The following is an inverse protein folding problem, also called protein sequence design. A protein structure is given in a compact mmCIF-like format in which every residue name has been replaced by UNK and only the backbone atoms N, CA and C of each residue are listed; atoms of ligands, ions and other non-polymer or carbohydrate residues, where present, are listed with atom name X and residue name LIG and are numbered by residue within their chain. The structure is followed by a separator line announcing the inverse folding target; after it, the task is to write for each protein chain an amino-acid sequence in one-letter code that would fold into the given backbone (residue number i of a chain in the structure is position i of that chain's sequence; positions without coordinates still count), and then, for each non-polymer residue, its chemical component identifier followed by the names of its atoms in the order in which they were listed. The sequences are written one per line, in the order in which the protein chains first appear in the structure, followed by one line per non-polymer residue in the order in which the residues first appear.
data_IF_858151985812
#
_entry.id   IF_858151985812
#
_cell.length_a   1.000
_cell.length_b   1.000
_cell.length_c   1.000
_cell.angle_alpha   90.00
_cell.angle_beta   90.00
_cell.angle_gamma   90.00
#
_symmetry.space_group_name_H-M   'P 1'
#
loop_
_entity.id
_entity.type
_entity.pdbx_description
1 polymer ?
#
# COMPACT_ATOMS: atom_id res chain seq x y z
N UNK A 1 14.08 16.08 -9.69
CA UNK A 1 15.05 15.25 -9.33
C UNK A 1 15.43 15.04 -8.04
N UNK A 2 14.79 16.83 -7.33
CA UNK A 2 15.22 17.03 -6.07
C UNK A 2 14.01 16.27 -5.06
N UNK A 3 13.68 15.38 -5.47
CA UNK A 3 12.17 14.43 -3.99
C UNK A 3 13.48 13.23 -2.90
N UNK A 4 14.69 13.31 -3.30
CA UNK A 4 15.80 12.20 -2.97
C UNK A 4 16.15 13.18 -2.00
N UNK A 5 16.30 14.43 -1.91
CA UNK A 5 16.79 15.25 -0.88
C UNK A 5 15.97 15.46 -0.04
N UNK A 6 16.71 15.65 0.89
CA UNK A 6 16.19 16.21 2.45
C UNK A 6 16.84 17.38 2.73
N UNK A 7 16.42 18.30 3.44
CA UNK A 7 16.71 19.76 4.09
C UNK A 7 17.39 19.82 5.18
N UNK A 8 18.67 19.22 5.40
CA UNK A 8 19.25 19.15 6.79
C UNK A 8 19.66 17.66 7.09
N UNK A 9 20.44 17.89 8.18
CA UNK A 9 20.80 16.72 8.42
C UNK A 9 19.75 15.58 9.13
N UNK A 10 19.66 14.37 8.66
CA UNK A 10 18.83 13.32 9.27
C UNK A 10 19.69 11.97 9.36
N UNK A 11 19.30 12.16 10.41
CA UNK A 11 20.32 10.60 11.06
C UNK A 11 18.79 9.46 11.58
N UNK A 12 19.11 8.77 10.36
CA UNK A 12 17.58 7.84 10.08
C UNK A 12 17.43 7.10 11.04
N UNK A 13 18.80 6.39 11.81
CA UNK A 13 18.64 5.43 12.75
C UNK A 13 18.61 6.54 14.60
N UNK A 14 18.14 7.52 14.49
CA UNK A 14 18.00 8.37 15.77
C UNK A 14 16.74 8.67 15.63
N UNK A 15 15.70 8.52 14.46
CA UNK A 15 14.48 8.68 14.31
C UNK A 15 13.90 8.34 15.63
N UNK A 16 12.59 8.29 16.18
CA UNK A 16 11.70 7.32 16.84
C UNK A 16 11.20 6.30 16.65
N UNK A 17 10.52 5.27 17.14
CA UNK A 17 10.49 4.31 16.35
C UNK A 17 8.85 4.06 15.82
N UNK A 18 8.83 4.69 15.01
CA UNK A 18 7.55 4.63 14.68
C UNK A 18 7.13 4.55 12.64
N UNK A 19 5.63 3.82 12.76
CA UNK A 19 5.55 3.80 11.18
C UNK A 19 5.31 4.77 10.51
N UNK A 20 5.75 4.70 9.27
CA UNK A 20 5.36 5.88 8.35
C UNK A 20 5.51 8.01 8.73
N UNK A 21 6.39 7.85 9.59
CA UNK A 21 7.28 9.02 10.15
C UNK A 21 6.83 9.99 8.69
N UNK A 22 6.14 10.96 8.64
CA UNK A 22 6.38 12.12 7.39
C UNK A 22 7.39 13.07 7.85
N UNK A 23 8.11 13.22 6.62
CA UNK A 23 9.52 14.02 6.04
C UNK A 23 8.95 14.51 4.94
N UNK A 24 9.69 15.57 5.24
CA UNK A 24 9.57 16.76 3.95
C UNK A 24 10.52 16.48 2.85
N UNK A 25 10.74 16.00 2.16
CA UNK A 25 11.70 16.37 0.91
C UNK A 25 12.29 17.97 0.82
N UNK A 26 13.45 17.84 -0.31
CA UNK A 26 13.81 19.72 -0.51
C UNK A 26 12.69 20.05 -1.24
N UNK A 27 11.96 19.33 -2.11
CA UNK A 27 10.79 20.04 -3.18
C UNK A 27 9.20 19.85 -2.72
N UNK A 28 9.71 19.65 -1.19
CA UNK A 28 8.04 19.91 -0.32
C UNK A 28 7.59 18.44 -0.65
N UNK A 29 7.54 17.97 -1.53
CA UNK A 29 7.21 15.99 -1.46
C UNK A 29 7.07 15.56 0.04
N UNK A 30 6.23 14.74 0.17
CA UNK A 30 6.14 13.53 1.28
C UNK A 30 6.77 12.27 1.03
N UNK A 31 8.13 12.13 2.35
CA UNK A 31 8.36 10.90 2.66
C UNK A 31 7.83 10.47 3.45
N UNK A 32 7.56 9.03 4.16
CA UNK A 32 7.20 7.88 5.44
C UNK A 32 8.25 7.41 5.35
N UNK A 33 9.18 7.73 6.19
CA UNK A 33 10.33 6.60 6.88
C UNK A 33 9.47 5.91 8.30
N UNK A 34 9.80 4.74 8.10
CA UNK A 34 9.34 3.68 9.53
C UNK A 34 10.58 3.49 9.98
N UNK A 35 10.62 3.40 11.19
CA UNK A 35 11.62 3.32 12.62
C UNK A 35 11.18 1.95 12.91
N UNK A 36 11.97 0.67 12.59
CA UNK A 36 11.53 -0.42 13.77
C UNK A 36 12.44 -1.31 13.97
N UNK A 37 12.28 -1.89 15.30
CA UNK A 37 13.38 -2.86 15.45
C UNK A 37 12.87 -4.48 15.24
N UNK A 38 13.58 -5.14 14.13
CA UNK A 38 12.75 -6.71 13.77
C UNK A 38 14.21 -7.63 14.59
N UNK A 39 13.72 -7.78 15.70
CA UNK A 39 14.92 -9.03 16.48
C UNK A 39 16.11 -8.02 16.81
N UNK A 40 17.11 -8.22 16.59
CA UNK A 40 18.48 -7.17 16.68
C UNK A 40 18.54 -6.58 15.53
N UNK A 41 17.39 -6.52 14.61
CA UNK A 41 18.35 -5.52 13.54
C UNK A 41 17.09 -4.51 13.31
N UNK A 42 18.12 -3.23 13.22
CA UNK A 42 17.22 -2.37 12.73
C UNK A 42 16.58 -1.98 11.95
N UNK A 43 15.63 -1.80 11.00
CA UNK A 43 15.14 -1.59 9.53
C UNK A 43 14.32 -0.33 9.49
N UNK A 44 14.67 0.40 8.56
CA UNK A 44 14.58 1.35 7.91
C UNK A 44 14.25 1.69 6.56
N UNK A 45 12.99 1.83 6.45
CA UNK A 45 12.00 1.44 5.04
C UNK A 45 11.72 3.41 4.82
N UNK A 46 11.77 3.34 3.88
CA UNK A 46 11.18 4.88 3.15
C UNK A 46 10.61 5.16 2.07
N UNK A 47 9.03 5.19 1.86
CA UNK A 47 8.02 4.79 1.20
C UNK A 47 8.27 3.51 0.77
N UNK A 48 8.41 2.87 1.68
CA UNK A 48 8.39 1.58 1.82
C UNK A 48 9.49 0.97 1.01
N UNK A 49 10.83 1.55 0.88
CA UNK A 49 11.83 1.10 0.26
C UNK A 49 12.53 0.99 0.79
N UNK A 50 13.54 -0.54 1.11
CA UNK A 50 14.83 -0.61 2.22
C UNK A 50 16.01 0.04 1.99
N UNK A 51 16.31 0.95 3.15
CA UNK A 51 17.35 1.43 3.61
C UNK A 51 18.38 0.51 3.32
N UNK A 52 19.69 0.24 2.50
CA UNK A 52 20.98 -0.84 2.57
C UNK A 52 21.48 -0.17 2.91
N UNK A 53 22.14 0.94 2.95
CA UNK A 53 23.34 1.81 3.94
C UNK A 53 22.67 3.25 4.42
N UNK A 54 23.29 3.26 5.64
CA UNK A 54 23.25 4.59 6.21
C UNK A 54 23.92 5.26 6.74
N UNK A 55 23.48 6.80 6.61
CA UNK A 55 24.42 7.69 7.52
C UNK A 55 25.97 7.09 6.82
N UNK A 56 26.08 6.97 5.69
CA UNK A 56 27.45 7.34 4.96
C UNK A 56 27.76 9.09 4.96
N UNK A 57 28.76 9.38 5.73
CA UNK A 57 29.71 10.52 5.96
C UNK A 57 30.04 11.13 4.48
N UNK A 58 29.11 12.55 3.80
CA UNK A 58 29.90 13.20 2.79
C UNK A 58 30.16 14.52 3.47
N UNK A 59 30.84 15.60 2.84
CA UNK A 59 31.76 16.62 3.38
C UNK A 59 29.80 17.44 3.46
N UNK A 60 28.64 17.52 3.12
CA UNK A 60 27.79 18.44 3.10
C UNK A 60 26.56 17.94 3.89
N UNK A 61 26.61 16.41 4.06
CA UNK A 61 25.44 15.56 4.67
C UNK A 61 25.41 14.22 4.87
N UNK A 62 24.46 13.56 5.00
CA UNK A 62 24.64 11.99 5.21
C UNK A 62 23.77 11.26 3.95
N UNK A 63 24.72 10.47 3.12
CA UNK A 63 24.12 9.63 2.36
C UNK A 63 23.44 7.91 2.74
N UNK A 64 21.69 8.22 2.30
CA UNK A 64 21.27 6.63 2.75
C UNK A 64 21.17 5.99 1.42
N UNK A 65 21.41 5.04 1.42
CA UNK A 65 21.18 4.11 -0.23
C UNK A 65 19.99 3.43 0.20
N UNK A 66 19.50 3.39 -0.99
CA UNK A 66 17.95 2.57 -1.12
C UNK A 66 17.94 1.77 -1.67
N UNK A 67 16.77 0.83 -1.62
CA UNK A 67 17.20 -0.23 -2.99
C UNK A 67 15.91 -0.07 -4.03
N UNK A 68 15.70 0.86 -4.47
CA UNK A 68 14.72 1.35 -5.32
C UNK A 68 14.98 2.84 -5.32
N UNK A 69 14.07 3.36 -6.05
CA UNK A 69 14.23 4.71 -7.00
C UNK A 69 12.59 5.04 -6.21
N UNK A 70 12.88 6.19 -4.82
CA UNK A 70 11.68 6.74 -4.49
C UNK A 70 11.00 7.45 -5.63
N UNK A 71 9.42 7.31 -5.64
CA UNK A 71 8.24 8.26 -6.32
C UNK A 71 7.95 9.01 -5.56
N UNK A 72 7.59 10.36 -6.17
CA UNK A 72 7.03 11.39 -5.75
C UNK A 72 5.29 11.06 -5.97
N UNK A 73 4.39 11.37 -4.96
CA UNK A 73 3.07 11.26 -5.44
C UNK A 73 2.99 12.07 -6.20
N UNK A 74 1.68 11.58 -7.39
CA UNK A 74 1.69 12.31 -8.62
C UNK A 74 -0.06 12.84 -8.44
N UNK A 75 -0.79 12.62 -7.18
CA UNK A 75 -2.09 12.67 -6.65
C UNK A 75 -2.17 13.04 -5.47
N UNK A 76 -3.34 14.06 -4.89
CA UNK A 76 -3.21 14.26 -3.69
C UNK A 76 -4.01 13.21 -2.84
N UNK A 77 -4.99 12.51 -3.77
CA UNK A 77 -6.29 11.71 -3.60
C UNK A 77 -5.86 10.29 -4.12
N UNK A 78 -6.38 9.40 -2.99
CA UNK A 78 -6.30 7.97 -3.71
C UNK A 78 -7.43 7.53 -4.84
N UNK A 79 -8.52 8.35 -4.86
CA UNK A 79 -9.97 8.28 -5.59
C UNK A 79 -8.96 8.81 -7.48
N UNK A 80 -8.43 9.96 -7.22
CA UNK A 80 -7.85 10.55 -8.21
C UNK A 80 -6.39 9.34 -8.54
N UNK A 81 -6.05 8.64 -8.08
CA UNK A 81 -4.81 7.86 -8.33
C UNK A 81 -5.67 7.03 -8.94
N UNK A 82 -6.95 6.17 -8.61
CA UNK A 82 -7.48 5.20 -9.02
C UNK A 82 -7.95 5.61 -10.38
N UNK A 83 -8.88 6.68 -10.64
CA UNK A 83 -9.16 7.25 -12.04
C UNK A 83 -8.59 7.48 -13.22
N UNK A 84 -7.01 7.66 -12.72
CA UNK A 84 -6.10 7.28 -13.64
C UNK A 84 -5.73 6.56 -14.13
N UNK A 85 -6.17 5.23 -13.76
CA UNK A 85 -5.91 3.86 -14.22
C UNK A 85 -6.80 3.31 -14.74
N UNK A 86 -6.80 3.27 -16.15
CA UNK A 86 -7.45 2.93 -17.04
C UNK A 86 -8.21 1.17 -16.57
N UNK A 87 -7.27 0.63 -16.22
CA UNK A 87 -7.43 -0.66 -15.71
C UNK A 87 -8.23 -0.96 -14.03
N UNK A 88 -8.33 0.40 -13.57
CA UNK A 88 -9.70 0.29 -12.27
C UNK A 88 -10.62 1.18 -12.76
N UNK A 89 -10.64 1.43 -13.82
CA UNK A 89 -12.65 1.75 -13.95
C UNK A 89 -13.74 0.85 -13.35
N UNK A 90 -13.70 -0.15 -13.63
CA UNK A 90 -15.25 -0.98 -12.83
C UNK A 90 -14.64 -0.57 -11.35
N UNK A 91 -13.88 -0.72 -10.62
CA UNK A 91 -13.56 -0.65 -9.48
C UNK A 91 -13.96 0.58 -8.85
N UNK A 92 -13.53 2.21 -9.83
CA UNK A 92 -13.69 3.18 -9.78
C UNK A 92 -15.30 2.87 -9.60
N UNK A 93 -15.57 3.29 -10.77
CA UNK A 93 -17.29 2.82 -10.54
C UNK A 93 -18.05 2.25 -9.74
N UNK A 94 -17.80 0.68 -9.07
CA UNK A 94 -18.45 0.51 -7.73
C UNK A 94 -18.07 1.49 -6.62
N UNK A 95 -16.95 2.09 -6.42
CA UNK A 95 -16.52 3.54 -5.45
C UNK A 95 -17.40 4.59 -5.67
N UNK A 96 -17.90 4.96 -6.66
CA UNK A 96 -18.99 5.95 -6.98
C UNK A 96 -20.45 5.55 -6.51
N UNK A 97 -20.70 4.35 -7.54
CA UNK A 97 -21.80 3.39 -6.71
C UNK A 97 -22.41 3.19 -5.00
N UNK A 98 -21.67 3.11 -4.36
CA UNK A 98 -21.42 2.43 -3.27
C UNK A 98 -21.31 4.32 -2.12
N UNK A 99 -21.33 5.21 -2.59
CA UNK A 99 -21.17 6.43 -2.30
C UNK A 99 -19.52 6.99 -0.99
N UNK A 100 -19.08 6.24 -1.85
CA UNK A 100 -17.25 5.85 -0.77
C UNK A 100 -16.37 7.17 -1.48
N UNK A 101 -16.61 8.05 -2.30
CA UNK A 101 -16.00 8.30 -2.74
C UNK A 101 -15.14 9.79 -2.03
N UNK A 102 -16.34 9.96 -1.20
CA UNK A 102 -16.18 11.34 -0.16
C UNK A 102 -15.23 11.19 1.08
N UNK A 103 -15.43 9.44 1.47
CA UNK A 103 -14.77 8.91 2.53
C UNK A 103 -13.25 8.76 2.04
N UNK A 104 -13.27 8.40 0.87
CA UNK A 104 -11.79 8.10 0.53
C UNK A 104 -10.94 8.94 -0.22
N UNK A 105 -11.78 10.42 -0.11
CA UNK A 105 -11.11 11.32 -0.47
C UNK A 105 -11.24 12.16 0.82
N UNK A 106 -11.80 12.31 2.14
CA UNK A 106 -11.47 12.72 3.22
C UNK A 106 -10.02 12.57 4.03
N UNK A 107 -9.59 13.23 4.43
CA UNK A 107 -8.60 13.15 5.60
C UNK A 107 -7.71 11.40 6.08
N UNK A 108 -6.98 11.05 5.19
CA UNK A 108 -6.64 9.56 5.04
C UNK A 108 -5.19 9.81 6.40
N UNK A 109 -4.86 8.63 6.94
CA UNK A 109 -4.48 7.88 5.90
C UNK A 109 -5.11 6.57 5.46
N UNK A 110 -5.75 6.16 3.98
CA UNK A 110 -5.84 4.97 3.77
C UNK A 110 -5.07 4.28 2.61
N UNK A 111 -4.88 2.57 2.69
CA UNK A 111 -4.50 1.93 1.88
C UNK A 111 -6.00 1.10 1.11
N UNK A 112 -5.62 1.20 0.35
CA UNK A 112 -6.35 0.65 -1.07
C UNK A 112 -5.78 -0.40 -1.75
N UNK A 113 -6.45 -2.20 -1.71
CA UNK A 113 -6.12 -2.90 -2.52
C UNK A 113 -6.99 -2.97 -3.78
N UNK A 114 -6.80 -2.32 -4.78
CA UNK A 114 -8.12 -2.29 -5.89
C UNK A 114 -7.76 -3.22 -6.79
N UNK A 115 -8.92 -4.25 -7.06
CA UNK A 115 -8.71 -5.23 -8.07
C UNK A 115 -8.90 -4.41 -10.11
N UNK A 116 -8.03 -5.18 -10.48
CA UNK A 116 -7.74 -5.02 -11.80
C UNK A 116 -9.49 -5.38 -12.59
N UNK A 117 -9.11 -4.86 -14.03
CA UNK A 117 -10.59 -4.68 -14.71
C UNK A 117 -10.98 -6.44 -15.11
N UNK A 118 -9.88 -6.79 -15.05
CA UNK A 118 -10.12 -8.78 -15.22
C UNK A 118 -10.45 -9.60 -13.66
N UNK A 119 -10.11 -8.76 -12.46
CA UNK A 119 -10.46 -9.54 -11.85
C UNK A 119 -11.64 -8.93 -11.13
N UNK A 120 -12.22 -8.16 -11.45
CA UNK A 120 -13.54 -7.60 -11.62
C UNK A 120 -14.42 -7.99 -12.37
N UNK A 121 -14.53 -8.42 -13.93
CA UNK A 121 -14.83 -8.96 -14.69
C UNK A 121 -14.81 -10.85 -14.41
N UNK A 122 -13.48 -11.25 -13.59
CA UNK A 122 -13.85 -12.59 -13.47
C UNK A 122 -14.59 -12.82 -11.98
N UNK A 123 -14.99 -11.87 -11.03
CA UNK A 123 -15.81 -11.43 -9.73
C UNK A 123 -17.18 -11.91 -10.22
N UNK A 124 -17.77 -11.49 -11.62
CA UNK A 124 -18.83 -10.92 -12.14
C UNK A 124 -19.20 -9.62 -12.37
N UNK A 125 -18.86 -8.95 -12.74
CA UNK A 125 -18.98 -7.35 -13.45
C UNK A 125 -18.21 -7.31 -14.33
N UNK A 126 -19.04 -7.92 -15.68
CA UNK A 126 -17.73 -7.51 -16.73
C UNK A 126 -18.37 -6.32 -17.57
N UNK A 127 -18.87 -5.37 -17.04
CA UNK A 127 -19.57 -3.63 -17.21
C UNK A 127 -19.44 -3.14 -16.70
N UNK A 128 -19.49 -2.12 -16.92
CA UNK A 128 -20.34 -0.74 -15.89
C UNK A 128 -21.35 -0.42 -15.83
N UNK A 129 -22.36 -1.43 -16.99
CA UNK A 129 -23.73 -1.46 -16.15
C UNK A 129 -23.89 -2.28 -15.25
N UNK A 130 -23.10 -3.28 -15.16
CA UNK A 130 -23.13 -4.63 -13.80
C UNK A 130 -23.09 -4.20 -12.94
N UNK A 131 -22.09 -2.99 -12.34
CA UNK A 131 -21.60 -2.57 -11.31
C UNK A 131 -22.85 -1.82 -11.00
N UNK A 132 -23.35 -1.31 -11.64
CA UNK A 132 -24.44 0.39 -11.65
C UNK A 132 -25.97 -0.69 -11.30
N UNK A 133 -26.12 -1.62 -11.62
CA UNK A 133 -27.36 -2.53 -11.27
C UNK A 133 -27.15 -3.11 -10.14
N UNK A 134 -25.94 -3.61 -9.06
CA UNK A 134 -25.57 -3.81 -8.15
C UNK A 134 -26.29 -3.06 -6.89
N UNK A 135 -27.24 -3.51 -6.08
CA UNK A 135 -27.00 -2.92 -4.66
C UNK A 135 -25.72 -2.22 -3.97
N UNK A 136 -26.03 -0.75 -3.90
CA UNK A 136 -25.22 0.17 -3.67
C UNK A 136 -24.63 -0.59 -2.08
N UNK A 137 -25.69 -1.48 -1.22
CA UNK A 137 -24.82 -1.55 0.10
C UNK A 137 -24.09 -2.84 0.02
N UNK A 138 -24.31 -3.76 -1.21
CA UNK A 138 -23.53 -4.61 -1.42
C UNK A 138 -21.78 -4.08 -2.03
N UNK A 139 -21.99 -3.35 -2.88
CA UNK A 139 -21.10 -2.82 -3.35
C UNK A 139 -20.10 -1.94 -1.87
N UNK A 140 -20.95 -1.29 -1.47
CA UNK A 140 -19.88 -0.57 0.03
C UNK A 140 -20.04 -1.62 0.95
N UNK A 141 -20.53 -3.06 1.07
CA UNK A 141 -19.25 -3.79 2.03
C UNK A 141 -18.21 -4.53 1.43
N UNK A 142 -17.98 -4.60 0.06
CA UNK A 142 -16.99 -5.08 -1.26
C UNK A 142 -16.28 -4.54 -0.98
N UNK A 143 -16.34 -3.10 -0.91
CA UNK A 143 -15.20 -1.93 -1.56
C UNK A 143 -14.72 -1.56 0.11
N UNK A 144 -15.03 -1.46 1.29
CA UNK A 144 -14.73 -1.58 2.44
C UNK A 144 -13.85 -2.61 2.81
N UNK A 145 -14.16 -4.05 2.30
CA UNK A 145 -13.28 -5.58 2.78
C UNK A 145 -11.66 -4.78 1.56
N UNK A 146 -11.76 -3.70 0.94
CA UNK A 146 -10.48 -3.78 -0.08
C UNK A 146 -9.72 -2.26 0.75
N UNK A 147 -10.35 -1.82 1.58
CA UNK A 147 -9.84 -0.63 2.25
C UNK A 147 -8.95 -0.66 3.71
N UNK A 148 -8.24 -0.33 4.31
CA UNK A 148 -7.40 -0.12 4.98
C UNK A 148 -7.35 1.14 5.57
N UNK A 149 -7.64 1.54 7.07
CA UNK A 149 -7.76 2.84 7.42
C UNK A 149 -6.68 3.47 8.10
N UNK A 150 -5.50 2.97 7.04
CA UNK A 150 -3.90 3.26 7.71
C UNK A 150 -3.32 3.10 6.83
N UNK A 151 -1.84 4.18 6.83
CA UNK A 151 -0.91 3.90 5.53
C UNK A 151 -0.03 2.37 5.76
N UNK A 152 -0.27 1.69 4.56
CA UNK A 152 0.60 0.58 4.71
C UNK A 152 1.46 0.07 3.27
N UNK A 153 2.64 0.36 3.14
CA UNK A 153 3.48 -0.01 2.38
C UNK A 153 3.72 -2.03 2.59
N UNK A 154 3.89 -2.40 1.45
CA UNK A 154 4.11 -3.92 1.71
C UNK A 154 5.30 -3.88 2.33
N UNK A 155 6.49 -3.64 2.31
CA UNK A 155 7.37 -3.85 3.47
C UNK A 155 6.86 -3.30 4.53
N UNK A 156 5.89 -2.65 5.31
CA UNK A 156 5.47 -2.66 6.52
C UNK A 156 4.91 -3.81 7.05
N UNK A 157 4.17 -4.76 5.65
CA UNK A 157 3.78 -6.38 6.22
C UNK A 157 5.40 -6.81 6.39
N UNK A 158 5.84 -6.89 5.63
CA UNK A 158 7.37 -7.90 5.75
C UNK A 158 7.83 -7.61 6.87
N UNK A 159 8.17 -6.41 7.34
CA UNK A 159 8.45 -5.64 8.83
C UNK A 159 7.94 -6.23 10.19
N UNK A 160 6.44 -5.96 10.32
CA UNK A 160 5.44 -6.44 10.90
C UNK A 160 4.84 -8.10 11.36
N UNK A 161 5.09 -8.89 10.29
CA UNK A 161 5.53 -10.46 10.18
C UNK A 161 6.27 -10.89 10.94
N UNK A 162 5.58 -11.91 11.82
CA UNK A 162 6.79 -12.57 12.85
C UNK A 162 7.65 -13.36 11.65
N UNK A 163 7.70 -14.90 12.49
CA UNK A 163 8.91 -16.06 12.01
C UNK A 163 7.45 -17.18 11.31
N UNK A 164 6.34 -16.89 11.16
CA UNK A 164 5.28 -17.71 10.47
C UNK A 164 5.37 -16.98 8.73
N UNK A 165 5.63 -15.78 8.44
CA UNK A 165 5.71 -15.39 7.26
C UNK A 165 4.34 -14.98 7.38
N UNK A 166 3.43 -15.04 7.53
CA UNK A 166 1.92 -14.58 7.69
C UNK A 166 1.48 -13.67 9.00
N UNK A 167 0.42 -12.79 8.72
CA UNK A 167 -0.08 -12.20 9.61
C UNK A 167 -1.33 -11.89 8.85
N UNK A 168 -2.37 -10.96 9.68
CA UNK A 168 -3.66 -10.51 9.52
C UNK A 168 -3.79 -9.55 9.35
N UNK A 169 -4.45 -8.61 8.31
CA UNK A 169 -4.85 -7.20 7.83
C UNK A 169 -5.77 -7.20 8.59
N UNK A 170 -6.31 -5.98 9.38
CA UNK A 170 -8.24 -5.34 9.67
C UNK A 170 -8.42 -4.55 8.64
N UNK A 171 -9.59 -4.64 8.05
CA UNK A 171 -9.82 -3.76 7.00
C UNK A 171 -11.03 -2.89 7.18
N UNK A 172 -11.49 -2.37 6.52
CA UNK A 172 -12.06 -1.05 7.06
C UNK A 172 -13.56 -1.27 7.48
N UNK A 173 -14.49 -2.45 7.24
CA UNK A 173 -15.03 -3.11 7.78
C UNK A 173 -15.02 -3.82 8.84
N UNK A 174 -14.08 -4.16 9.14
CA UNK A 174 -13.67 -4.87 10.45
C UNK A 174 -13.13 -6.15 10.31
N UNK A 175 -13.33 -6.57 9.34
CA UNK A 175 -13.05 -8.25 8.78
C UNK A 175 -11.42 -8.17 8.58
N UNK A 176 -11.17 -9.60 8.36
CA UNK A 176 -9.74 -10.18 8.25
C UNK A 176 -8.71 -10.48 7.47
N UNK A 177 -7.72 -9.82 6.26
CA UNK A 177 -7.56 -10.39 5.60
C UNK A 177 -6.05 -11.35 5.45
N UNK A 178 -6.07 -13.06 5.25
CA UNK A 178 -4.44 -13.33 5.42
C UNK A 178 -3.76 -12.91 4.71
N UNK A 179 -2.67 -11.98 5.18
CA UNK A 179 -1.12 -11.63 4.22
C UNK A 179 -0.26 -12.72 4.49
N UNK A 180 0.47 -13.35 3.37
CA UNK A 180 1.49 -13.85 3.37
C UNK A 180 2.74 -13.47 2.41
N UNK A 181 4.05 -13.70 3.33
CA UNK A 181 4.73 -12.86 2.70
C UNK A 181 5.46 -14.10 1.22
N UNK A 182 5.63 -13.38 0.36
CA UNK A 182 6.46 -14.02 -0.86
C UNK A 182 7.59 -13.96 -0.50
N UNK A 183 8.63 -15.21 -0.45
CA UNK A 183 10.16 -14.94 -0.49
C UNK A 183 10.76 -14.49 -1.04
N UNK A 184 11.64 -14.11 -1.85
CA UNK A 184 12.47 -13.70 -2.41
C UNK A 184 13.45 -15.20 -2.88
N UNK A 185 13.42 -15.30 -3.87
CA UNK A 185 14.44 -16.64 -4.50
C UNK A 185 16.01 -15.91 -5.39
N UNK A 186 15.85 -14.79 -5.07
CA UNK A 186 17.38 -14.46 -5.35
C UNK A 186 18.15 -13.91 -4.06
N UNK A 187 17.61 -13.85 -3.27
CA UNK A 187 18.38 -13.29 -1.49
C UNK A 187 17.76 -13.87 -0.59
N UNK A 188 18.39 -15.15 0.00
CA UNK A 188 17.95 -15.81 1.22
C UNK A 188 17.20 -15.18 2.21
N UNK A 189 16.16 -15.02 2.63
CA UNK A 189 15.32 -14.33 3.86
C UNK A 189 15.14 -13.24 3.57
N UNK A 190 15.01 -12.57 1.97
CA UNK A 190 14.57 -11.32 1.59
C UNK A 190 12.96 -11.75 1.14
N UNK A 191 12.18 -10.73 1.06
CA UNK A 191 10.89 -11.00 0.41
C UNK A 191 10.67 -9.98 -0.77
N UNK A 192 10.09 -10.57 -1.56
CA UNK A 192 9.56 -9.65 -3.10
C UNK A 192 8.61 -9.00 -2.78
N UNK A 193 7.67 -9.49 -1.38
CA UNK A 193 6.16 -8.88 -1.81
C UNK A 193 5.19 -9.37 -0.97
N UNK A 194 3.74 -9.74 -1.22
CA UNK A 194 3.01 -10.12 -0.34
C UNK A 194 1.80 -10.83 -1.28
N UNK A 195 0.85 -12.06 -0.72
CA UNK A 195 0.04 -12.37 -1.15
C UNK A 195 -1.32 -12.23 -0.06
N UNK A 196 -2.23 -11.77 -0.75
CA UNK A 196 -3.53 -11.60 -0.18
C UNK A 196 -4.49 -12.91 -0.33
N UNK A 197 -5.07 -13.47 1.10
CA UNK A 197 -6.31 -14.07 0.78
C UNK A 197 -7.67 -13.32 1.70
N UNK A 198 -8.29 -13.24 1.36
CA UNK A 198 -9.84 -13.24 1.66
C UNK A 198 -10.40 -13.99 2.64
N UNK A 199 -11.07 -14.28 3.76
CA UNK A 199 -11.56 -15.33 3.99
C UNK A 199 -12.50 -16.14 3.28
N UNK A 200 -13.11 -15.77 2.37
CA UNK A 200 -13.73 -16.07 1.40
C UNK A 200 -12.96 -16.65 -0.08
N UNK A 201 -12.05 -16.38 0.29
CA UNK A 201 -10.80 -16.48 -1.09
C UNK A 201 -10.49 -18.09 -1.22
N UNK A 202 -10.71 -18.82 -1.89
CA UNK A 202 -10.26 -20.25 -2.34
C UNK A 202 -8.57 -20.23 -3.40
N UNK A 203 -8.73 -19.08 -3.41
CA UNK A 203 -7.37 -18.87 -4.10
C UNK A 203 -6.50 -17.39 -3.86
N UNK A 204 -5.33 -17.61 -3.76
CA UNK A 204 -4.37 -16.59 -3.71
C UNK A 204 -4.21 -15.41 -4.69
N UNK A 205 -4.40 -13.93 -3.81
CA UNK A 205 -4.72 -13.15 -4.64
C UNK A 205 -3.28 -12.00 -5.10
N UNK A 206 -2.70 -11.90 -5.83
CA UNK A 206 -1.39 -11.17 -5.84
C UNK A 206 -1.35 -9.78 -5.90
N UNK A 207 -0.17 -9.08 -5.73
CA UNK A 207 -0.31 -7.76 -6.12
C UNK A 207 0.05 -7.48 -7.40
N UNK A 208 -0.02 -6.86 -8.84
CA UNK A 208 0.24 -6.28 -9.80
C UNK A 208 0.76 -5.03 -9.86
N UNK A 209 0.63 -4.09 -9.17
CA UNK A 209 1.40 -2.78 -8.47
C UNK A 209 0.60 -2.95 -7.29
N UNK A 210 1.94 -2.24 -6.64
CA UNK A 210 2.47 -2.01 -5.23
C UNK A 210 2.96 -0.74 -4.88
N UNK A 211 3.11 -0.39 -3.79
CA UNK A 211 3.35 1.37 -3.02
C UNK A 211 2.99 2.08 -3.83
N UNK A 212 1.97 2.41 -4.75
CA UNK A 212 1.51 3.52 -5.37
C UNK A 212 1.59 5.11 -4.14
N UNK A 213 2.18 5.57 -4.15
CA UNK A 213 2.05 6.84 -2.84
C UNK A 213 1.08 7.94 -3.44
N UNK A 214 -0.02 8.27 -2.69
CA UNK A 214 -0.89 9.07 -2.74
C UNK A 214 -0.81 10.36 -1.87
N UNK A 215 -1.06 11.55 -1.78
CA UNK A 215 -0.96 12.68 -0.58
C UNK A 215 -1.92 12.02 0.58
N UNK A 216 -3.27 11.43 0.53
CA UNK A 216 -3.58 11.03 1.57
C UNK A 216 -3.87 9.16 1.55
N UNK A 217 -3.16 8.60 1.09
CA UNK A 217 -2.50 7.11 1.62
C UNK A 217 -2.20 6.29 0.02
N UNK A 218 -1.87 4.65 -0.01
CA UNK A 218 -0.83 4.16 -0.81
C UNK A 218 -2.11 3.41 -1.32
N UNK A 219 -1.98 3.39 -2.52
CA UNK A 219 -2.97 2.29 -3.34
C UNK A 219 -1.82 1.07 -4.03
N UNK A 220 -2.69 0.34 -4.10
CA UNK A 220 -2.03 -1.37 -4.81
C UNK A 220 -3.07 -1.81 -5.31
N UNK A 221 -2.19 -2.36 -6.59
CA UNK A 221 -3.43 -3.04 -7.64
C UNK A 221 -3.40 -4.68 -7.37
N UNK A 222 -4.25 -5.29 -7.41
CA UNK A 222 -4.30 -6.90 -7.18
C UNK A 222 -5.00 -7.47 -8.18
N UNK A 223 -4.69 -8.60 -9.05
CA UNK A 223 -5.01 -9.57 -9.93
C UNK A 223 -6.29 -10.05 -9.53
N UNK A 224 -7.18 -10.20 -8.40
CA UNK A 224 -8.41 -10.86 -7.69
C UNK A 224 -9.07 -9.98 -7.06
N UNK A 225 -10.20 -10.28 -6.61
CA UNK A 225 -11.36 -9.80 -5.73
C UNK A 225 -11.23 -10.10 -4.34
N UNK A 226 -10.88 -9.31 -3.12
CA UNK A 226 -11.18 -9.92 -1.84
C UNK A 226 -12.54 -10.27 -1.57
N UNK A 227 -12.86 -11.47 -1.05
CA UNK A 227 -14.52 -11.56 -0.59
C UNK A 227 -14.38 -12.02 0.91
N UNK A 228 -15.52 -12.02 1.44
CA UNK A 228 -15.44 -12.05 2.90
C UNK A 228 -16.10 -13.72 3.11
N UNK A 229 -16.99 -14.12 2.35
CA UNK A 229 -18.15 -15.13 2.41
C UNK A 229 -17.67 -16.06 0.81
N UNK A 230 -17.28 -17.35 0.76
CA UNK A 230 -17.18 -18.39 -0.30
C UNK A 230 -18.19 -17.58 -1.74
#
# INVERSE_FOLDING_TARGET
MNYHILNGNYELNKLPFLFNQEIRSSNGGKLFVTHWVKGTDTVLPINGSRVLAQNIQAENGLIQVVNRVLEPYKYEQITDAITSDKNLSLFYQAIQRAGLTDVLNSKGPYSVFAPGNAAMVAYGFPTLAAVNQVDPAVLKALIRYHIVNERRFIYDYILSTGTTNQSQQSMSDGNQVKIQLIPDNTTPGSFSGISLQGTGNTAIVQLTKQDVLTGNGVLHTIDGVLKITQ
#
